data_IF_453748387361
#
_entry.id   IF_453748387361
#
_cell.length_a   1.000
_cell.length_b   1.000
_cell.length_c   1.000
_cell.angle_alpha   90.00
_cell.angle_beta   90.00
_cell.angle_gamma   90.00
#
_symmetry.space_group_name_H-M   'P 1'
#
loop_
_entity.id
_entity.type
_entity.pdbx_description
1 polymer ?
#
# COMPACT_ATOMS: atom_id res chain seq x y z
N UNK A 1 -13.52 1.05 0.83
CA UNK A 1 -14.79 0.56 0.63
C UNK A 1 -14.91 0.35 2.61
N UNK A 2 -13.53 -0.62 2.52
CA UNK A 2 -13.60 -1.35 4.34
C UNK A 2 -14.09 -0.30 5.72
N UNK A 3 -14.88 -1.07 6.26
CA UNK A 3 -15.35 -0.15 7.53
C UNK A 3 -14.20 -0.18 8.95
N UNK A 4 -13.48 -1.23 8.86
CA UNK A 4 -11.99 -1.70 9.46
C UNK A 4 -11.22 -2.39 8.63
N UNK A 5 -9.90 -1.66 8.54
CA UNK A 5 -8.78 -2.62 7.80
C UNK A 5 -8.26 -2.97 8.64
N UNK A 6 -8.23 -3.05 10.09
CA UNK A 6 -7.19 -4.27 10.64
C UNK A 6 -7.79 -5.75 10.95
N UNK A 7 -9.49 -5.37 11.24
CA UNK A 7 -9.83 -6.72 11.33
C UNK A 7 -9.75 -7.72 9.92
N UNK A 8 -10.16 -6.90 8.75
CA UNK A 8 -10.14 -7.12 7.70
C UNK A 8 -9.22 -8.17 7.13
N UNK A 9 -7.46 -7.19 7.76
CA UNK A 9 -6.59 -7.78 7.45
C UNK A 9 -6.43 -8.99 8.72
N UNK A 10 -6.80 -9.21 9.47
CA UNK A 10 -6.88 -10.24 10.54
C UNK A 10 -7.88 -11.34 9.88
N UNK A 11 -8.62 -10.85 8.99
CA UNK A 11 -9.94 -12.47 8.64
C UNK A 11 -9.02 -12.45 7.57
N UNK A 12 -8.31 -12.03 6.43
CA UNK A 12 -7.00 -12.80 5.62
C UNK A 12 -6.18 -13.49 5.99
N UNK A 13 -5.59 -12.70 7.55
CA UNK A 13 -4.52 -13.78 7.84
C UNK A 13 -5.25 -15.02 8.35
N UNK A 14 -6.14 -15.03 8.94
CA UNK A 14 -7.05 -16.15 9.19
C UNK A 14 -7.40 -17.39 8.67
N UNK A 15 -7.40 -16.84 7.50
CA UNK A 15 -8.63 -17.80 6.26
C UNK A 15 -7.37 -17.86 5.48
N UNK A 16 -6.60 -17.45 4.92
CA UNK A 16 -4.78 -17.88 4.18
C UNK A 16 -4.18 -18.96 4.83
N UNK A 17 -3.39 -19.73 4.16
CA UNK A 17 -2.62 -20.65 5.36
C UNK A 17 -1.35 -20.09 4.99
N UNK A 18 -0.22 -21.08 5.76
CA UNK A 18 1.01 -20.49 6.42
C UNK A 18 2.03 -20.31 4.57
N UNK A 19 2.47 -19.00 4.35
CA UNK A 19 3.30 -18.86 2.70
C UNK A 19 1.82 -18.72 2.00
N UNK A 20 0.54 -18.00 1.94
CA UNK A 20 -0.44 -17.79 1.25
C UNK A 20 -0.53 -16.67 1.07
N UNK A 21 -0.37 -15.96 -0.41
CA UNK A 21 -0.20 -14.57 -0.60
C UNK A 21 -1.40 -13.92 -0.44
N UNK A 22 -1.56 -12.82 -0.58
CA UNK A 22 -2.63 -11.69 -0.34
C UNK A 22 -2.24 -10.82 -1.09
N UNK A 23 -3.03 -10.25 -2.41
CA UNK A 23 -3.11 -9.70 -3.10
C UNK A 23 -3.91 -8.25 -2.92
N UNK A 24 -3.26 -7.11 -2.71
CA UNK A 24 -4.32 -5.93 -2.91
C UNK A 24 -4.25 -4.51 -3.73
N UNK A 25 -5.16 -4.52 -4.86
CA UNK A 25 -5.19 -3.29 -5.41
C UNK A 25 -5.83 -1.70 -4.55
N UNK A 26 -5.52 -0.92 -4.85
CA UNK A 26 -5.98 0.52 -4.47
C UNK A 26 -5.52 1.68 -4.94
N UNK A 27 -6.60 2.90 -5.03
CA UNK A 27 -5.93 3.92 -5.72
C UNK A 27 -4.81 4.58 -4.34
N UNK A 28 -4.11 5.36 -4.94
CA UNK A 28 -3.04 6.18 -4.14
C UNK A 28 -3.93 7.24 -3.52
N UNK A 29 -3.88 8.15 -2.15
CA UNK A 29 -4.23 8.70 -1.37
C UNK A 29 -4.16 9.85 -2.65
N UNK A 30 -3.41 10.29 -3.11
CA UNK A 30 -2.72 11.07 -4.16
C UNK A 30 -3.23 10.84 -5.79
N UNK A 31 -4.34 9.97 -5.85
CA UNK A 31 -5.34 9.51 -7.33
C UNK A 31 -6.60 10.73 -6.78
N UNK A 32 -7.19 10.98 -8.04
CA UNK A 32 -8.46 11.54 -8.15
C UNK A 32 -9.95 10.47 -7.47
N UNK A 33 -9.58 9.40 -7.88
CA UNK A 33 -10.43 8.20 -7.73
C UNK A 33 -10.50 7.79 -5.96
N UNK A 34 -9.23 8.56 -5.59
CA UNK A 34 -9.16 7.82 -4.06
C UNK A 34 -10.47 8.79 -3.45
N UNK A 35 -10.83 9.73 -3.73
CA UNK A 35 -11.57 10.77 -3.24
C UNK A 35 -13.25 10.96 -4.18
N UNK A 36 -12.94 10.73 -5.31
CA UNK A 36 -14.17 10.40 -6.35
C UNK A 36 -15.41 9.61 -5.79
N UNK A 37 -14.82 8.28 -5.24
CA UNK A 37 -15.63 7.07 -4.73
C UNK A 37 -16.54 8.09 -3.15
N UNK A 38 -17.83 8.04 -3.15
CA UNK A 38 -18.04 8.38 -1.72
C UNK A 38 -17.90 7.35 -0.83
N UNK A 39 -17.85 6.19 -1.00
CA UNK A 39 -18.24 4.85 -0.56
C UNK A 39 -16.35 4.47 0.04
N UNK A 40 -15.34 5.11 -0.50
CA UNK A 40 -13.75 5.21 0.23
C UNK A 40 -13.95 5.59 1.81
N UNK A 41 -13.30 5.32 2.84
CA UNK A 41 -13.39 5.19 3.87
C UNK A 41 -12.16 5.55 4.09
N UNK A 42 -10.99 5.29 3.92
CA UNK A 42 -9.77 5.45 3.90
C UNK A 42 -8.77 5.86 2.58
N UNK A 43 -8.05 6.71 2.59
CA UNK A 43 -7.01 7.23 1.35
C UNK A 43 -5.67 7.02 1.96
N UNK A 44 -5.06 5.44 1.13
CA UNK A 44 -4.03 4.75 1.63
C UNK A 44 -2.62 5.10 0.94
N UNK A 45 -1.26 5.09 1.39
CA UNK A 45 -0.15 5.11 0.92
C UNK A 45 0.66 4.03 0.79
N UNK A 46 1.82 4.03 0.31
CA UNK A 46 2.29 3.05 -0.04
C UNK A 46 2.58 2.13 1.21
N UNK A 47 2.93 3.03 2.37
CA UNK A 47 3.54 2.29 3.74
C UNK A 47 2.49 2.19 4.67
N UNK A 48 1.02 2.15 4.04
CA UNK A 48 0.18 1.86 5.21
C UNK A 48 -0.13 0.23 5.80
N UNK A 49 0.35 -0.60 5.17
CA UNK A 49 -0.13 -1.63 5.31
C UNK A 49 1.70 -2.80 6.16
N UNK A 50 2.38 -1.56 6.26
CA UNK A 50 3.44 -2.03 7.39
C UNK A 50 3.66 -2.31 8.52
N UNK A 51 2.59 -2.02 8.99
CA UNK A 51 2.20 -2.15 10.42
C UNK A 51 1.99 -3.35 10.79
N UNK A 52 1.45 -4.14 9.66
CA UNK A 52 1.16 -6.04 9.65
C UNK A 52 2.32 -6.55 9.12
N UNK A 53 3.70 -5.69 8.97
CA UNK A 53 4.84 -6.76 8.70
C UNK A 53 6.14 -6.49 9.97
N UNK A 54 7.19 -7.29 10.19
CA UNK A 54 8.08 -6.79 11.17
C UNK A 54 8.62 -5.65 11.07
N UNK A 55 8.66 -5.16 9.80
CA UNK A 55 9.14 -3.37 10.24
C UNK A 55 8.15 -2.38 10.69
N UNK A 56 7.26 -3.02 11.29
CA UNK A 56 5.81 -2.10 11.93
C UNK A 56 6.64 -0.67 12.67
N UNK A 57 7.70 -0.39 12.79
CA UNK A 57 8.41 0.96 13.29
C UNK A 57 8.35 0.85 14.73
N UNK A 58 7.86 -0.11 15.43
CA UNK A 58 7.43 -0.07 17.03
C UNK A 58 5.79 0.33 17.23
N UNK A 59 5.21 0.24 15.86
CA UNK A 59 3.26 -0.43 15.74
C UNK A 59 2.76 -1.31 15.58
N UNK A 60 3.74 -2.58 15.36
CA UNK A 60 2.93 -3.53 15.62
C UNK A 60 2.20 -4.27 16.44
N UNK A 61 1.47 -3.96 17.99
CA UNK A 61 0.94 -3.63 18.63
C UNK A 61 -0.63 -3.78 18.56
N UNK A 62 -1.18 -3.17 17.43
CA UNK A 62 -2.68 -3.40 17.07
C UNK A 62 -2.86 -4.34 16.63
N UNK A 63 -1.98 -5.58 16.12
CA UNK A 63 -2.87 -6.82 15.63
C UNK A 63 -1.81 -7.99 16.13
N UNK A 64 -1.91 -9.17 16.11
CA UNK A 64 -1.39 -10.36 16.35
C UNK A 64 -0.87 -11.04 14.51
N UNK A 65 -1.97 -10.26 13.48
CA UNK A 65 -1.90 -10.88 12.19
C UNK A 65 -0.14 -10.56 11.66
N UNK A 66 0.51 -11.29 11.13
CA UNK A 66 1.63 -11.06 10.02
C UNK A 66 1.86 -11.29 8.87
N UNK A 67 2.52 -10.34 8.36
CA UNK A 67 2.90 -10.22 6.85
C UNK A 67 4.07 -10.06 6.43
N UNK A 68 4.68 -10.66 5.56
CA UNK A 68 6.02 -10.17 5.30
C UNK A 68 5.47 -9.74 3.28
N UNK A 69 6.11 -8.20 3.60
CA UNK A 69 6.07 -7.76 2.21
C UNK A 69 6.65 -8.46 1.31
N UNK A 70 6.56 -9.06 0.35
CA UNK A 70 6.84 -9.38 -1.00
C UNK A 70 6.58 -8.22 -2.02
N UNK A 71 6.36 -7.61 -2.38
CA UNK A 71 6.02 -6.56 -3.02
C UNK A 71 5.00 -5.32 -2.96
N UNK A 72 5.81 -3.90 -2.94
CA UNK A 72 4.69 -2.79 -3.47
C UNK A 72 5.25 -2.36 -4.62
N UNK A 73 4.14 -2.00 -5.45
CA UNK A 73 4.18 -1.36 -6.79
C UNK A 73 3.47 -0.16 -6.23
N UNK A 74 3.88 1.43 -6.98
CA UNK A 74 3.15 2.62 -7.46
C UNK A 74 2.94 2.78 -8.93
N UNK A 75 1.71 2.53 -9.06
CA UNK A 75 1.48 2.87 -10.68
C UNK A 75 1.03 4.34 -10.63
N UNK A 76 1.95 5.52 -11.42
CA UNK A 76 1.93 6.63 -11.48
C UNK A 76 0.91 7.18 -12.80
N UNK A 77 0.34 8.06 -12.83
CA UNK A 77 -0.29 8.75 -14.20
C UNK A 77 0.45 8.39 -15.42
N UNK A 78 0.11 8.51 -16.88
CA UNK A 78 0.42 8.13 -17.72
C UNK A 78 1.66 9.17 -18.03
N UNK A 79 1.58 10.26 -18.12
CA UNK A 79 2.86 11.35 -18.39
C UNK A 79 3.88 11.00 -17.33
N UNK A 80 3.51 10.82 -15.90
CA UNK A 80 5.14 10.59 -14.95
C UNK A 80 5.41 9.34 -15.30
N UNK A 81 4.16 7.98 -15.98
CA UNK A 81 5.46 7.02 -16.54
C UNK A 81 6.14 6.88 -17.56
N UNK A 82 6.02 8.06 -18.41
CA UNK A 82 6.23 7.64 -19.87
C UNK A 82 7.70 8.58 -19.49
N UNK A 83 7.70 9.39 -18.37
CA UNK A 83 9.06 10.43 -17.74
C UNK A 83 9.65 9.71 -17.06
N UNK A 84 9.57 8.50 -16.90
CA UNK A 84 10.50 7.36 -15.89
C UNK A 84 10.50 7.45 -14.63
N UNK A 85 9.57 8.39 -14.01
CA UNK A 85 9.23 8.30 -12.20
C UNK A 85 8.89 7.51 -12.14
N UNK A 86 7.90 6.31 -12.62
CA UNK A 86 7.22 5.09 -11.99
C UNK A 86 8.00 4.03 -12.00
N UNK A 87 9.49 4.34 -12.77
CA UNK A 87 10.52 3.60 -12.67
C UNK A 87 11.45 3.78 -10.94
N UNK A 88 11.67 4.89 -10.73
CA UNK A 88 12.15 5.65 -9.78
C UNK A 88 11.97 5.56 -8.53
N UNK A 89 10.28 5.96 -8.37
CA UNK A 89 9.58 5.28 -7.32
C UNK A 89 9.37 3.80 -6.77
N UNK A 90 9.57 2.58 -7.71
CA UNK A 90 9.17 1.73 -7.94
C UNK A 90 10.64 0.52 -7.42
N UNK A 91 11.80 1.18 -7.77
CA UNK A 91 12.97 0.96 -8.05
C UNK A 91 13.75 0.96 -6.45
N UNK A 92 13.94 2.36 -6.20
CA UNK A 92 14.33 2.97 -5.08
C UNK A 92 13.09 3.63 -3.64
N UNK A 93 13.05 2.37 -2.58
CA UNK A 93 12.39 3.18 -1.46
C UNK A 93 12.39 4.36 -0.72
N UNK A 94 13.47 5.15 -0.81
CA UNK A 94 13.84 6.40 -0.60
C UNK A 94 13.04 7.20 -1.56
N UNK A 95 13.59 6.95 -2.91
CA UNK A 95 12.98 8.01 -3.49
C UNK A 95 11.30 8.04 -3.48
N UNK A 96 10.85 6.70 -3.28
CA UNK A 96 9.08 6.50 -3.09
C UNK A 96 9.05 7.41 -1.88
N UNK A 97 10.14 7.18 -0.55
CA UNK A 97 9.20 8.05 0.47
C UNK A 97 9.41 9.43 0.02
N UNK A 98 10.24 9.92 -0.32
CA UNK A 98 10.89 11.64 -0.57
C UNK A 98 9.71 12.27 -1.67
N UNK A 99 9.35 10.94 -2.73
CA UNK A 99 8.08 11.62 -3.58
C UNK A 99 6.94 11.54 -3.14
N UNK A 100 6.41 10.29 -1.66
CA UNK A 100 5.21 10.19 -1.05
C UNK A 100 4.86 11.83 -0.14
N UNK A 101 6.34 12.17 0.27
CA UNK A 101 6.41 13.37 1.79
C UNK A 101 5.76 14.94 0.43
N UNK A 102 6.86 14.90 -0.79
CA UNK A 102 6.63 16.11 -0.65
C UNK A 102 6.49 16.44 -2.58
N UNK A 103 6.44 15.77 -3.29
CA UNK A 103 6.09 15.61 -4.83
C UNK A 103 4.73 15.13 -5.45
N UNK A 104 4.16 14.24 -4.39
CA UNK A 104 3.06 13.09 -5.13
C UNK A 104 1.86 13.91 -5.53
N UNK A 105 2.00 15.34 -4.96
CA UNK A 105 0.61 16.33 -5.18
C UNK A 105 0.82 16.96 -6.76
N UNK A 106 2.03 17.02 -7.34
CA UNK A 106 2.62 17.71 -8.61
C UNK A 106 3.02 16.13 -8.95
N UNK A 107 3.41 15.23 -9.11
CA UNK A 107 3.57 14.19 -9.46
C UNK A 107 2.44 13.54 -9.00
N UNK A 108 1.17 13.26 -9.46
CA UNK A 108 0.01 12.34 -8.47
C UNK A 108 0.35 10.88 -8.83
N UNK A 109 -0.16 9.90 -7.85
CA UNK A 109 0.14 8.56 -7.96
C UNK A 109 -1.74 8.60 -8.76
N UNK A 110 -1.61 7.28 -8.67
CA UNK A 110 -2.88 6.68 -9.80
C UNK A 110 -3.46 5.16 -8.58
N UNK A 111 -2.38 3.91 -8.78
CA UNK A 111 -2.91 2.79 -8.16
C UNK A 111 -1.90 1.95 -7.28
N UNK A 112 -1.85 1.37 -6.34
CA UNK A 112 -1.03 1.03 -5.45
C UNK A 112 -0.97 -0.36 -5.51
N UNK A 113 -0.25 -1.43 -5.85
CA UNK A 113 -0.48 -2.82 -5.54
C UNK A 113 0.71 -3.53 -4.21
N UNK A 114 0.10 -4.07 -3.38
CA UNK A 114 0.55 -5.18 -2.68
C UNK A 114 0.53 -6.33 -2.67
N UNK A 115 1.67 -7.16 -2.20
CA UNK A 115 1.68 -8.60 -2.53
C UNK A 115 2.09 -8.78 -0.82
N UNK A 116 1.55 -9.26 -0.35
CA UNK A 116 1.55 -10.00 1.25
C UNK A 116 1.73 -11.24 1.14
N UNK A 117 2.50 -11.57 1.70
CA UNK A 117 2.81 -13.15 2.42
C UNK A 117 2.27 -13.46 3.70
N UNK A 118 1.43 -14.85 3.97
CA UNK A 118 1.03 -14.45 5.43
C UNK A 118 2.11 -15.05 6.17
N UNK A 119 2.60 -14.50 7.91
CA UNK A 119 3.38 -15.52 8.20
C UNK A 119 2.53 -15.52 10.08
N UNK A 120 2.88 -16.75 10.29
CA UNK A 120 2.27 -17.41 10.95
C UNK A 120 3.32 -18.78 12.16
#
# INVERSE_FOLDING_TARGET
HLADIVRSMEEFHRLLGAGGTLRIETPHYSDFSSFCDPTHRSHLNSFSFRYFGEDHGGFGYYTRARFRERSIRVKLLRLWRWLGWEYLVNRFPRCRKFWEHYLCFIIRGKVMEFELEVVK
#
